data_IF_733626918029
#
_entry.id   IF_733626918029
#
_cell.length_a   1.000
_cell.length_b   1.000
_cell.length_c   1.000
_cell.angle_alpha   90.00
_cell.angle_beta   90.00
_cell.angle_gamma   90.00
#
_symmetry.space_group_name_H-M   'P 1'
#
loop_
_entity.id
_entity.type
_entity.pdbx_description
1 polymer ?
#
# COMPACT_ATOMS: atom_id res chain seq x y z
N UNK A 1 -0.42 10.47 8.25
CA UNK A 1 0.17 9.93 8.06
C UNK A 1 1.82 10.15 7.58
N UNK A 2 3.44 10.46 7.68
CA UNK A 2 4.13 10.52 7.24
C UNK A 2 4.35 8.72 6.41
N UNK A 3 5.95 8.81 5.17
CA UNK A 3 5.96 7.64 5.28
C UNK A 3 6.62 6.60 6.08
N UNK A 4 7.69 7.15 6.90
CA UNK A 4 8.22 6.29 7.75
C UNK A 4 7.60 6.34 9.04
N UNK A 5 6.28 6.30 9.53
CA UNK A 5 5.11 6.11 10.04
C UNK A 5 4.64 5.41 9.39
N UNK A 6 3.93 5.03 8.15
CA UNK A 6 3.12 4.16 7.19
C UNK A 6 4.38 2.85 7.32
N UNK A 7 4.99 2.68 7.21
CA UNK A 7 6.31 1.76 6.77
C UNK A 7 6.64 1.37 8.65
N UNK A 8 6.45 1.70 9.74
CA UNK A 8 6.51 1.23 11.00
C UNK A 8 5.45 0.57 11.41
N UNK A 9 4.51 1.15 11.14
CA UNK A 9 3.05 0.73 11.11
C UNK A 9 2.66 -0.65 10.69
N UNK A 10 2.73 -0.88 9.25
CA UNK A 10 3.03 -2.03 8.42
C UNK A 10 4.02 -3.10 9.34
N UNK A 11 5.42 -2.91 9.14
CA UNK A 11 6.46 -3.85 9.53
C UNK A 11 6.19 -4.34 10.54
N UNK A 12 5.52 -3.57 11.88
CA UNK A 12 4.70 -4.55 13.41
C UNK A 12 3.33 -5.77 12.95
N UNK A 13 2.68 -5.11 12.18
CA UNK A 13 1.54 -5.99 11.59
C UNK A 13 1.89 -7.02 10.42
N UNK A 14 2.79 -6.63 9.90
CA UNK A 14 3.29 -8.17 8.91
C UNK A 14 3.84 -9.60 9.21
N UNK A 15 3.19 -9.77 11.01
CA UNK A 15 3.95 -10.75 11.59
C UNK A 15 2.90 -12.04 11.13
N UNK A 16 3.52 -13.48 11.24
CA UNK A 16 2.03 -14.47 10.56
C UNK A 16 1.36 -14.54 11.86
N UNK A 17 0.36 -14.71 11.43
CA UNK A 17 -0.70 -14.52 11.92
C UNK A 17 -1.84 -13.49 12.12
N UNK A 18 -1.49 -12.36 12.26
CA UNK A 18 -1.73 -11.37 12.14
C UNK A 18 -2.78 -10.43 10.61
N UNK A 19 -2.93 -9.67 10.88
CA UNK A 19 -3.72 -8.79 9.83
C UNK A 19 -2.86 -7.85 9.62
N UNK A 20 -2.68 -8.66 8.18
CA UNK A 20 -1.81 -7.69 7.15
C UNK A 20 -1.84 -6.32 6.72
N UNK A 21 -1.41 -5.29 7.15
CA UNK A 21 -1.75 -3.80 6.69
C UNK A 21 -0.83 -3.69 5.41
N UNK A 22 -1.38 -2.70 4.82
CA UNK A 22 -0.97 -1.71 3.73
C UNK A 22 -1.34 -0.32 4.01
N UNK A 23 0.00 0.06 2.78
CA UNK A 23 -0.42 1.47 2.87
C UNK A 23 -0.79 2.32 1.71
N UNK A 24 -1.02 3.41 2.09
CA UNK A 24 -0.85 4.25 0.09
C UNK A 24 -0.77 5.70 0.58
N UNK A 25 -0.76 6.61 -0.94
CA UNK A 25 -0.30 8.12 -0.55
C UNK A 25 -1.53 8.20 -0.04
N UNK A 26 -2.25 9.89 0.21
CA UNK A 26 -3.28 10.21 0.39
C UNK A 26 -3.97 10.29 -1.19
N UNK A 27 -3.11 10.57 -1.98
CA UNK A 27 -3.42 10.88 -3.28
C UNK A 27 -4.17 9.60 -4.40
N UNK A 28 -3.62 8.46 -3.66
CA UNK A 28 -4.65 7.27 -4.27
C UNK A 28 -6.06 6.66 -3.39
N UNK A 29 -6.55 7.79 -2.59
CA UNK A 29 -7.83 7.57 -1.69
C UNK A 29 -9.11 7.43 -2.88
N UNK A 30 -9.19 6.12 -2.52
CA UNK A 30 -10.81 6.03 -3.64
C UNK A 30 -10.45 5.26 -4.62
N UNK A 31 -8.75 4.70 -4.79
CA UNK A 31 -8.63 3.63 -5.95
C UNK A 31 -8.24 2.31 -5.06
N UNK A 32 -8.42 0.98 -6.00
CA UNK A 32 -8.33 -0.01 -5.36
C UNK A 32 -6.53 -0.10 -5.23
N UNK A 33 -5.58 0.35 -4.93
CA UNK A 33 -4.65 0.20 -5.07
C UNK A 33 -3.70 0.66 -3.69
N UNK A 34 -2.95 0.09 -3.19
CA UNK A 34 -2.05 0.01 -1.82
C UNK A 34 -0.09 -0.40 -2.19
N UNK A 35 0.16 -0.36 -1.11
CA UNK A 35 1.64 -0.52 -1.18
C UNK A 35 1.99 -1.51 0.22
N UNK A 36 2.85 -2.59 -0.41
CA UNK A 36 3.20 -3.20 1.06
C UNK A 36 4.22 -2.90 1.47
N UNK A 37 4.24 -1.70 2.69
CA UNK A 37 5.59 -1.63 2.93
C UNK A 37 6.19 -2.32 4.43
N UNK A 38 5.93 -3.53 4.36
CA UNK A 38 5.57 -4.24 5.95
C UNK A 38 6.71 -5.58 4.97
N UNK A 39 7.00 -5.80 3.71
CA UNK A 39 7.31 -6.93 3.60
C UNK A 39 8.87 -7.21 2.76
N UNK A 40 9.05 -5.67 1.86
CA UNK A 40 10.55 -5.52 0.95
C UNK A 40 11.21 -4.18 1.39
N UNK A 41 11.91 -4.14 2.15
CA UNK A 41 13.15 -3.56 1.74
C UNK A 41 13.84 -4.43 1.49
N UNK A 42 14.70 -3.92 -0.25
CA UNK A 42 15.63 -3.88 -0.10
C UNK A 42 17.16 -4.36 0.54
N UNK A 43 18.47 -5.11 0.59
CA UNK A 43 19.46 -6.01 1.30
C UNK A 43 20.03 -4.23 1.32
N UNK A 44 20.13 -3.43 0.33
CA UNK A 44 20.13 -2.33 -0.15
C UNK A 44 19.83 -0.93 0.83
N UNK A 45 18.93 -1.18 1.70
CA UNK A 45 18.29 0.11 2.53
C UNK A 45 17.36 0.48 1.50
N UNK A 46 17.35 0.09 0.40
CA UNK A 46 16.13 1.37 -0.75
C UNK A 46 14.86 0.21 -0.38
N UNK A 47 14.18 1.55 -0.43
CA UNK A 47 12.66 1.39 -0.14
C UNK A 47 12.18 0.50 -1.83
N UNK A 48 11.96 -0.59 -1.77
CA UNK A 48 11.41 -1.10 -3.41
C UNK A 48 10.19 -1.17 -2.53
N UNK A 49 9.61 -0.29 -2.88
CA UNK A 49 8.00 -0.27 -2.48
C UNK A 49 6.86 -1.19 -3.35
N UNK A 50 6.77 -2.05 -3.62
CA UNK A 50 5.61 -3.08 -4.47
C UNK A 50 4.12 -2.98 -4.15
N UNK A 51 3.40 -2.13 -5.17
CA UNK A 51 1.97 -1.82 -5.54
C UNK A 51 1.13 -3.29 -5.20
N UNK A 52 0.87 -3.23 -4.60
CA UNK A 52 -0.38 -4.29 -4.27
C UNK A 52 -1.80 -3.64 -5.23
N UNK A 53 -2.05 -4.28 -6.32
CA UNK A 53 -3.40 -4.05 -6.88
C UNK A 53 -3.96 -5.31 -6.08
N UNK A 54 -5.55 -5.02 -5.54
CA UNK A 54 -6.03 -5.99 -4.93
C UNK A 54 -6.41 -7.30 -5.88
N UNK A 55 -6.04 -7.54 -7.20
CA UNK A 55 -6.67 -8.16 -8.22
C UNK A 55 -4.99 -9.05 -8.73
N UNK A 56 -3.88 -8.43 -8.09
CA UNK A 56 -2.66 -9.32 -8.85
C UNK A 56 -1.90 -8.21 -7.37
N UNK A 57 -1.34 -9.87 -6.45
CA UNK A 57 0.18 -9.44 -5.51
C UNK A 57 1.19 -10.09 -6.39
N UNK A 58 0.94 -9.02 -7.90
CA UNK A 58 2.32 -8.98 -8.79
C UNK A 58 2.92 -8.10 -8.40
N UNK A 59 3.99 -8.24 -7.46
CA UNK A 59 5.04 -7.29 -7.29
C UNK A 59 5.34 -6.67 -8.11
N UNK A 60 5.00 -5.64 -8.80
CA UNK A 60 5.94 -4.62 -9.47
C UNK A 60 6.52 -3.62 -8.68
N UNK A 61 7.73 -3.40 -9.00
CA UNK A 61 8.38 -2.44 -8.37
C UNK A 61 8.14 -1.19 -8.99
N UNK A 62 7.13 -0.47 -7.86
CA UNK A 62 6.67 1.08 -8.04
C UNK A 62 8.13 1.71 -7.55
N UNK A 63 8.62 2.60 -8.70
CA UNK A 63 9.10 4.13 -8.32
C UNK A 63 8.60 4.95 -7.69
N UNK A 64 8.33 5.40 -5.95
CA UNK A 64 7.57 6.43 -5.76
C UNK A 64 8.33 7.66 -6.34
N UNK A 65 7.20 8.44 -7.07
CA UNK A 65 7.38 10.41 -6.97
C UNK A 65 8.38 10.64 -5.73
N UNK A 66 9.16 11.33 -5.75
CA UNK A 66 9.65 12.17 -4.53
C UNK A 66 8.69 13.28 -4.23
N UNK A 67 7.93 13.65 -4.68
CA UNK A 67 6.05 14.42 -4.09
C UNK A 67 5.46 13.43 -3.20
N UNK A 68 5.20 12.33 -3.55
CA UNK A 68 4.92 10.96 -3.07
C UNK A 68 5.58 10.54 -1.44
N UNK A 69 6.82 10.40 -1.79
CA UNK A 69 7.62 10.42 -0.07
C UNK A 69 7.57 11.93 0.86
N UNK A 70 7.17 12.84 0.14
CA UNK A 70 6.96 14.46 1.58
C UNK A 70 5.37 14.39 1.65
N UNK A 71 4.41 13.55 0.75
CA UNK A 71 2.96 13.35 0.78
C UNK A 71 2.64 12.71 1.98
N UNK A 72 1.54 13.18 2.68
CA UNK A 72 0.29 12.06 3.67
C UNK A 72 0.20 10.92 2.95
N UNK A 73 0.40 10.10 3.80
CA UNK A 73 -0.11 8.60 3.51
C UNK A 73 -0.58 8.21 4.73
N UNK A 74 -1.77 6.95 4.42
CA UNK A 74 -2.76 6.64 4.95
C UNK A 74 -1.97 4.80 5.44
N UNK A 75 -3.03 4.34 6.32
CA UNK A 75 -3.33 2.45 6.21
C UNK A 75 -3.87 2.05 5.70
N UNK A 76 -4.06 1.22 5.10
CA UNK A 76 -5.44 0.55 4.55
C UNK A 76 -5.56 -1.10 4.45
N UNK A 77 -6.66 -1.56 5.15
CA UNK A 77 -6.39 -2.97 4.70
C UNK A 77 -6.80 -3.60 4.14
N UNK A 78 -6.86 -5.16 3.48
CA UNK A 78 -7.39 -5.80 2.56
C UNK A 78 -8.74 -5.83 1.97
N UNK A 79 -9.52 -5.54 3.26
CA UNK A 79 -11.30 -5.57 3.19
C UNK A 79 -11.30 -4.27 2.57
N UNK A 80 -10.34 -3.21 2.77
CA UNK A 80 -10.84 -1.94 2.14
C UNK A 80 -10.70 -1.85 0.96
N UNK A 81 -9.63 -2.40 0.48
CA UNK A 81 -8.93 -2.50 -1.22
C UNK A 81 -10.15 -2.98 -2.04
N UNK A 82 -10.51 -4.06 -1.38
CA UNK A 82 -11.58 -5.16 -1.60
C UNK A 82 -12.83 -4.17 -2.33
N UNK A 83 -13.67 -4.01 -1.23
CA UNK A 83 -14.58 -2.91 -1.01
C UNK A 83 -14.73 -1.91 -2.23
N UNK A 84 -13.64 -0.96 -2.45
CA UNK A 84 -12.90 0.03 -3.52
C UNK A 84 -12.76 -0.92 -4.75
N UNK A 85 -12.33 -1.96 -4.88
CA UNK A 85 -12.73 -2.42 -6.32
C UNK A 85 -14.26 -2.63 -6.84
N UNK A 86 -14.60 -3.50 -5.78
CA UNK A 86 -16.33 -3.50 -5.85
C UNK A 86 -17.07 -2.18 -6.48
N UNK A 87 -16.86 -1.37 -6.02
CA UNK A 87 -17.00 -0.14 -6.44
C UNK A 87 -16.90 0.47 -8.07
N UNK A 88 -15.67 0.76 -7.69
CA UNK A 88 -15.15 1.18 -9.48
C UNK A 88 -15.63 -0.29 -10.25
N UNK A 89 -15.88 -1.31 -10.35
CA UNK A 89 -17.01 -2.12 -11.00
C UNK A 89 -17.95 -2.08 -11.26
N UNK A 90 -18.71 -1.55 -10.32
CA UNK A 90 -20.76 -1.07 -10.48
C UNK A 90 -20.15 0.83 -11.67
N UNK A 91 -19.60 1.20 -10.53
CA UNK A 91 -19.48 2.59 -11.84
C UNK A 91 -19.19 2.84 -13.21
N UNK A 92 -19.01 1.10 -13.54
CA UNK A 92 -18.39 1.18 -15.23
C UNK A 92 -19.41 0.54 -15.79
N UNK A 93 -20.63 0.10 -15.37
CA UNK A 93 -21.84 -0.21 -15.95
C UNK A 93 -22.72 0.59 -16.03
#
# INVERSE_FOLDING_TARGET
MNLQEAVKICRRNTKPGGSHLFARPVSWGGTANAVDLGRKLSSDKTLKVCILNSRALTGVSWEVDPEELLGRWQIVTQEQLNREVNHESETRE
#
